data_IF_695840422354
#
_entry.id   IF_695840422354
#
_cell.length_a   1.000
_cell.length_b   1.000
_cell.length_c   1.000
_cell.angle_alpha   90.00
_cell.angle_beta   90.00
_cell.angle_gamma   90.00
#
_symmetry.space_group_name_H-M   'P 1'
#
loop_
_entity.id
_entity.type
_entity.pdbx_description
1 polymer ?
#
# COMPACT_ATOMS: atom_id res chain seq x y z
N UNK A 1 -67.82 62.15 -6.56
CA UNK A 1 -66.87 62.57 -5.30
C UNK A 1 -66.02 61.59 -4.56
N UNK A 2 -65.05 62.25 -4.46
CA UNK A 2 -64.15 61.03 -4.16
C UNK A 2 -63.89 61.14 -2.83
N UNK A 3 -63.38 60.06 -2.42
CA UNK A 3 -62.83 59.70 -0.84
C UNK A 3 -61.68 58.62 -1.11
N UNK A 4 -60.58 58.70 0.34
CA UNK A 4 -59.24 59.14 0.24
C UNK A 4 -58.55 57.54 0.43
N UNK A 5 -57.65 57.43 0.24
CA UNK A 5 -56.54 56.28 0.61
C UNK A 5 -56.29 56.27 2.12
N UNK A 6 -56.23 55.70 2.74
CA UNK A 6 -55.56 55.01 4.07
C UNK A 6 -54.72 54.01 4.27
N UNK A 7 -53.15 54.30 4.64
CA UNK A 7 -52.17 54.27 4.74
C UNK A 7 -51.83 53.24 5.29
N UNK A 8 -50.76 51.96 4.46
CA UNK A 8 -50.22 50.82 5.09
C UNK A 8 -48.35 51.04 4.79
N UNK A 9 -47.81 52.09 4.33
CA UNK A 9 -46.72 52.33 4.29
C UNK A 9 -45.64 52.92 5.60
N UNK A 10 -46.26 53.66 5.89
CA UNK A 10 -45.56 54.73 6.84
C UNK A 10 -45.25 53.48 8.72
N UNK A 11 -46.28 53.39 8.86
CA UNK A 11 -45.96 52.41 10.22
C UNK A 11 -45.28 51.20 9.68
N UNK A 12 -45.23 50.40 9.16
CA UNK A 12 -44.00 49.37 8.44
C UNK A 12 -42.75 49.82 8.34
N UNK A 13 -42.89 51.29 7.90
CA UNK A 13 -40.91 51.67 7.90
C UNK A 13 -40.72 51.85 9.50
N UNK A 14 -41.19 52.24 10.37
CA UNK A 14 -41.15 52.67 11.61
C UNK A 14 -40.47 51.30 12.59
N UNK A 15 -41.29 50.49 12.22
CA UNK A 15 -41.43 49.16 12.91
C UNK A 15 -40.22 48.38 12.82
N UNK A 16 -39.55 48.65 11.10
CA UNK A 16 -38.88 47.78 10.33
C UNK A 16 -37.18 48.45 10.75
N UNK A 17 -37.43 49.86 10.93
CA UNK A 17 -36.24 50.78 11.59
C UNK A 17 -35.84 50.52 12.89
N UNK A 18 -36.95 49.72 13.86
CA UNK A 18 -36.62 49.98 15.19
C UNK A 18 -36.31 48.57 15.34
N UNK A 19 -36.67 47.38 14.69
CA UNK A 19 -35.94 46.29 14.26
C UNK A 19 -34.78 45.74 14.02
N UNK A 20 -34.32 46.95 12.89
CA UNK A 20 -32.67 47.06 12.89
C UNK A 20 -32.01 47.50 13.72
N UNK A 21 -32.23 48.31 14.24
CA UNK A 21 -31.84 48.71 15.63
C UNK A 21 -31.36 48.28 16.94
N UNK A 22 -32.56 47.19 17.20
CA UNK A 22 -32.44 45.95 17.82
C UNK A 22 -31.51 45.15 17.21
N UNK A 23 -31.39 44.57 16.16
CA UNK A 23 -30.51 43.89 15.79
C UNK A 23 -28.71 44.68 15.69
N UNK A 24 -28.63 45.59 16.02
CA UNK A 24 -27.57 46.29 16.14
C UNK A 24 -27.23 46.27 17.53
N UNK A 25 -27.77 46.14 18.49
CA UNK A 25 -27.59 46.15 19.82
C UNK A 25 -26.28 44.36 20.21
N UNK A 26 -26.22 44.36 21.28
CA UNK A 26 -25.34 42.80 21.62
C UNK A 26 -24.96 41.83 20.71
N UNK A 27 -23.80 41.87 20.30
CA UNK A 27 -23.65 40.19 19.17
C UNK A 27 -24.48 38.93 19.58
N UNK A 28 -25.41 38.60 20.77
CA UNK A 28 -26.20 37.70 20.49
C UNK A 28 -27.81 38.11 20.18
N UNK A 29 -27.84 39.28 19.92
CA UNK A 29 -29.49 39.87 19.23
C UNK A 29 -30.11 40.18 20.33
N UNK A 30 -29.96 39.89 21.92
CA UNK A 30 -30.94 39.66 22.95
C UNK A 30 -31.01 41.04 23.53
N UNK A 31 -31.87 41.65 24.11
CA UNK A 31 -32.49 42.60 24.42
C UNK A 31 -31.86 42.83 25.84
N UNK A 32 -31.44 44.45 26.39
CA UNK A 32 -31.03 44.73 27.11
C UNK A 32 -31.41 43.95 28.61
N UNK A 33 -32.99 43.71 28.77
CA UNK A 33 -33.33 42.73 29.68
C UNK A 33 -33.05 41.41 29.87
N UNK A 34 -32.62 40.71 28.80
CA UNK A 34 -32.82 38.93 28.96
C UNK A 34 -30.85 39.30 28.68
N UNK A 35 -30.26 40.28 28.44
CA UNK A 35 -28.57 40.07 28.82
C UNK A 35 -28.55 39.91 30.12
N UNK A 36 -29.18 40.45 31.41
CA UNK A 36 -29.19 40.57 32.84
C UNK A 36 -29.09 39.52 33.04
N UNK A 37 -29.74 38.50 32.37
CA UNK A 37 -30.32 37.37 33.04
C UNK A 37 -28.78 36.24 32.54
N UNK A 38 -28.17 36.22 31.67
CA UNK A 38 -26.57 35.61 31.03
C UNK A 38 -25.48 36.46 32.04
N UNK A 39 -25.66 37.27 33.03
CA UNK A 39 -24.13 37.57 33.88
C UNK A 39 -23.50 36.56 34.14
N UNK A 40 -22.28 36.32 33.42
CA UNK A 40 -21.53 35.59 34.21
C UNK A 40 -21.30 35.58 35.89
N UNK A 41 -21.21 34.03 35.96
CA UNK A 41 -20.61 33.57 37.44
C UNK A 41 -19.72 34.34 37.65
N UNK A 42 -19.36 34.55 39.33
CA UNK A 42 -17.93 34.96 39.92
C UNK A 42 -17.15 34.07 39.37
N UNK A 43 -15.89 33.72 38.72
CA UNK A 43 -14.50 32.78 38.75
C UNK A 43 -14.83 32.07 39.88
N UNK A 44 -14.73 30.84 39.26
CA UNK A 44 -14.51 29.73 40.00
C UNK A 44 -13.04 29.69 41.08
N UNK A 45 -13.43 29.51 42.23
CA UNK A 45 -12.39 29.64 43.36
C UNK A 45 -10.89 28.23 42.76
N UNK A 46 -9.91 28.53 42.56
CA UNK A 46 -8.25 27.43 42.09
C UNK A 46 -8.56 26.85 43.22
N UNK A 47 -8.61 25.40 43.28
CA UNK A 47 -8.05 24.08 43.58
C UNK A 47 -7.16 23.40 43.02
N UNK A 48 -6.41 22.77 43.39
CA UNK A 48 -5.07 22.15 43.30
C UNK A 48 -5.81 20.73 43.02
N UNK A 49 -5.41 19.89 41.31
CA UNK A 49 -5.86 18.72 41.35
C UNK A 49 -5.48 18.19 42.21
N UNK A 50 -6.68 16.98 42.48
CA UNK A 50 -5.97 15.47 43.24
C UNK A 50 -4.90 14.86 43.22
N UNK A 51 -3.90 14.58 44.22
CA UNK A 51 -3.16 13.85 44.08
C UNK A 51 -2.84 12.61 43.54
N UNK A 52 -1.99 12.17 42.59
CA UNK A 52 -1.76 10.45 42.20
C UNK A 52 -1.75 9.44 43.27
N UNK A 53 -3.04 8.51 43.23
CA UNK A 53 -2.98 7.36 44.16
C UNK A 53 -1.48 6.69 43.71
N UNK A 54 -0.07 6.42 45.04
CA UNK A 54 0.77 5.37 44.87
C UNK A 54 -0.05 4.05 44.84
N UNK A 55 0.38 3.39 43.47
CA UNK A 55 0.12 1.83 43.07
C UNK A 55 1.04 1.11 44.25
N UNK A 56 0.91 0.40 44.37
CA UNK A 56 1.78 -1.22 44.79
C UNK A 56 3.06 -1.17 44.43
N UNK A 57 3.87 -1.41 44.64
CA UNK A 57 5.17 -1.78 44.18
C UNK A 57 4.77 -3.11 43.13
N UNK A 58 5.73 -3.47 42.32
CA UNK A 58 6.18 -4.14 41.28
C UNK A 58 6.82 -5.57 42.25
N UNK A 59 5.75 -6.57 41.72
CA UNK A 59 6.95 -8.35 42.03
C UNK A 59 7.16 -8.83 41.07
N UNK A 60 8.23 -9.55 41.05
CA UNK A 60 8.30 -10.82 40.34
C UNK A 60 7.54 -12.08 40.21
N UNK A 61 8.08 -12.47 38.86
CA UNK A 61 6.57 -14.14 38.17
C UNK A 61 6.90 -15.09 39.47
N UNK A 62 8.22 -15.69 39.60
CA UNK A 62 8.53 -16.45 40.43
C UNK A 62 8.02 -17.15 41.20
N UNK A 63 6.99 -16.61 41.78
CA UNK A 63 6.23 -16.96 42.61
C UNK A 63 4.71 -18.27 41.57
N UNK A 64 4.24 -17.79 40.52
CA UNK A 64 3.81 -18.54 39.82
C UNK A 64 4.19 -19.38 38.94
N UNK A 65 5.44 -19.67 39.07
CA UNK A 65 6.50 -20.95 38.42
C UNK A 65 5.56 -22.37 38.36
N UNK A 66 5.57 -22.55 40.33
CA UNK A 66 4.66 -23.38 40.36
C UNK A 66 3.49 -24.23 39.73
N UNK A 67 2.89 -23.52 39.39
CA UNK A 67 1.50 -23.10 38.19
C UNK A 67 1.67 -23.74 37.03
N UNK A 68 2.64 -23.27 36.25
CA UNK A 68 2.92 -24.65 35.27
C UNK A 68 2.81 -25.65 34.68
N UNK A 69 1.67 -26.01 33.83
CA UNK A 69 1.72 -27.12 33.43
C UNK A 69 2.37 -28.24 32.99
N UNK A 70 2.76 -29.53 33.53
CA UNK A 70 3.88 -30.12 33.18
C UNK A 70 3.17 -31.31 32.04
N UNK A 71 4.31 -31.62 31.30
CA UNK A 71 3.90 -32.86 30.77
C UNK A 71 3.21 -34.30 31.51
N UNK A 72 2.05 -34.31 31.03
CA UNK A 72 1.19 -35.27 31.62
C UNK A 72 -0.12 -34.55 32.19
N UNK A 73 0.18 -33.09 32.86
CA UNK A 73 -1.50 -32.62 33.07
C UNK A 73 -2.44 -32.31 31.63
N UNK A 74 -3.38 -32.14 32.39
CA UNK A 74 -4.84 -32.11 31.36
C UNK A 74 -4.27 -30.85 30.52
N UNK A 75 -4.24 -29.68 31.11
CA UNK A 75 -3.80 -28.58 30.67
C UNK A 75 -2.43 -28.57 29.87
N UNK A 76 -1.53 -29.15 29.93
CA UNK A 76 -0.65 -28.98 29.51
C UNK A 76 -0.65 -28.72 27.99
N UNK A 77 -0.18 -27.76 27.26
CA UNK A 77 0.33 -27.73 25.70
C UNK A 77 1.41 -27.88 25.09
N UNK A 78 1.58 -29.24 24.55
CA UNK A 78 3.32 -29.30 23.72
C UNK A 78 3.62 -28.18 22.66
N UNK A 79 4.95 -27.45 23.18
CA UNK A 79 5.57 -26.49 22.01
C UNK A 79 4.97 -26.85 20.55
N UNK A 80 4.45 -25.67 19.95
CA UNK A 80 3.89 -26.07 18.27
C UNK A 80 4.70 -26.22 17.90
N UNK A 81 4.83 -26.94 16.49
CA UNK A 81 5.82 -27.93 16.10
C UNK A 81 6.13 -26.76 14.55
N UNK A 82 6.78 -26.15 14.62
CA UNK A 82 6.84 -24.80 13.69
C UNK A 82 6.82 -25.60 12.38
N UNK A 83 6.62 -26.18 11.38
CA UNK A 83 5.57 -26.60 10.03
C UNK A 83 6.42 -24.78 8.50
N UNK A 84 6.85 -25.52 7.68
CA UNK A 84 7.46 -24.28 6.84
C UNK A 84 5.80 -23.36 6.85
N UNK A 85 6.08 -22.32 6.48
CA UNK A 85 5.03 -21.68 5.78
C UNK A 85 5.10 -21.74 4.43
N UNK A 86 4.14 -21.31 3.75
CA UNK A 86 4.10 -21.33 2.14
C UNK A 86 4.77 -20.86 1.57
N UNK A 87 5.74 -19.62 1.92
CA UNK A 87 6.77 -18.60 1.42
C UNK A 87 8.43 -19.64 1.60
N UNK A 88 8.55 -20.21 2.47
CA UNK A 88 9.68 -20.93 2.77
C UNK A 88 9.57 -22.05 1.85
N UNK A 89 8.41 -23.09 1.76
CA UNK A 89 8.30 -23.99 0.97
C UNK A 89 8.04 -23.53 -0.63
N UNK A 90 7.81 -22.44 -1.24
CA UNK A 90 7.70 -21.83 -2.18
C UNK A 90 9.32 -21.70 -2.61
N UNK A 91 10.34 -21.07 -1.78
CA UNK A 91 12.10 -20.80 -1.53
C UNK A 91 12.39 -21.91 -2.02
N UNK A 92 12.21 -22.71 -0.94
CA UNK A 92 13.36 -24.31 -1.46
C UNK A 92 12.06 -25.01 -2.63
N UNK A 93 11.64 -25.02 -2.70
CA UNK A 93 11.30 -25.17 -4.64
C UNK A 93 11.59 -24.47 -5.12
N UNK A 94 11.82 -23.54 -5.72
CA UNK A 94 12.33 -22.18 -6.18
C UNK A 94 14.39 -22.64 -6.74
N UNK A 95 14.57 -23.57 -5.13
CA UNK A 95 16.69 -23.14 -4.89
C UNK A 95 16.98 -24.41 -5.78
N UNK A 96 15.86 -25.92 -5.56
CA UNK A 96 15.92 -27.04 -5.68
C UNK A 96 15.82 -27.01 -7.62
N UNK A 97 14.85 -26.50 -8.05
CA UNK A 97 14.63 -26.43 -9.37
C UNK A 97 15.80 -25.80 -9.95
N UNK A 98 16.29 -24.37 -9.71
CA UNK A 98 17.40 -23.88 -10.12
C UNK A 98 18.75 -24.69 -10.35
N UNK A 99 19.33 -25.49 -9.11
CA UNK A 99 20.39 -26.24 -9.13
C UNK A 99 20.14 -27.35 -9.69
N UNK A 100 18.83 -27.38 -10.14
CA UNK A 100 18.86 -29.30 -10.66
C UNK A 100 18.92 -28.78 -12.42
N UNK A 101 18.46 -27.43 -12.49
CA UNK A 101 18.81 -27.05 -14.10
C UNK A 101 19.87 -26.55 -14.17
N UNK A 102 20.88 -26.20 -13.43
CA UNK A 102 22.17 -25.75 -13.40
C UNK A 102 22.67 -26.74 -13.70
N UNK A 103 22.60 -28.09 -13.04
CA UNK A 103 23.32 -29.49 -13.16
C UNK A 103 23.01 -29.66 -14.87
N UNK A 104 21.56 -29.58 -15.01
CA UNK A 104 21.32 -30.12 -16.32
C UNK A 104 22.12 -29.01 -17.28
N UNK A 105 22.18 -28.02 -17.08
CA UNK A 105 22.84 -27.32 -18.30
C UNK A 105 24.54 -27.82 -18.11
N UNK A 106 24.86 -27.92 -16.90
CA UNK A 106 26.44 -28.54 -16.85
C UNK A 106 26.46 -29.38 -17.39
N UNK A 107 25.50 -30.90 -17.57
CA UNK A 107 25.33 -32.20 -18.22
C UNK A 107 25.19 -31.79 -19.84
N UNK A 108 24.85 -30.90 -20.19
CA UNK A 108 24.39 -30.45 -21.82
C UNK A 108 25.81 -29.99 -22.21
N UNK A 109 26.20 -29.23 -21.75
CA UNK A 109 27.71 -28.27 -21.89
C UNK A 109 28.40 -29.57 -22.06
N UNK A 110 28.79 -30.44 -21.03
CA UNK A 110 30.18 -31.59 -21.64
C UNK A 110 29.32 -32.20 -22.59
N UNK A 111 28.06 -32.56 -22.82
CA UNK A 111 28.03 -33.39 -24.01
C UNK A 111 27.85 -32.57 -25.37
N UNK A 112 28.45 -31.35 -25.40
CA UNK A 112 27.77 -30.36 -26.64
C UNK A 112 29.48 -30.36 -27.18
N UNK A 113 29.48 -31.10 -28.37
CA UNK A 113 30.74 -30.67 -29.21
C UNK A 113 30.61 -30.36 -30.57
N UNK A 114 30.83 -29.22 -30.83
CA UNK A 114 29.99 -28.37 -32.68
C UNK A 114 31.32 -29.11 -33.43
N UNK A 115 32.32 -29.92 -32.89
CA UNK A 115 32.74 -30.20 -34.41
C UNK A 115 32.96 -31.47 -35.26
N UNK A 116 31.74 -32.32 -33.66
CA UNK A 116 31.20 -33.75 -34.56
C UNK A 116 29.70 -33.69 -34.90
N UNK A 117 29.44 -32.56 -34.88
CA UNK A 117 27.55 -32.20 -35.35
C UNK A 117 27.86 -32.02 -36.75
N UNK A 118 26.84 -32.56 -37.51
CA UNK A 118 26.67 -32.64 -39.01
C UNK A 118 25.72 -32.00 -39.27
N UNK A 119 25.46 -30.73 -38.60
CA UNK A 119 24.67 -29.58 -39.15
C UNK A 119 25.57 -28.66 -39.52
N UNK A 120 27.09 -28.24 -39.25
CA UNK A 120 28.18 -27.33 -38.64
C UNK A 120 28.97 -27.93 -39.41
N UNK A 121 28.90 -27.03 -40.91
CA UNK A 121 30.20 -27.33 -41.74
C UNK A 121 30.67 -26.21 -42.15
N UNK A 122 32.16 -25.59 -42.30
CA UNK A 122 32.81 -24.61 -43.07
C UNK A 122 33.30 -24.07 -42.38
N UNK A 123 34.03 -23.50 -42.70
CA UNK A 123 35.21 -22.40 -41.65
C UNK A 123 34.25 -21.30 -40.75
N UNK A 124 34.64 -21.31 -39.68
CA UNK A 124 34.31 -20.17 -38.74
C UNK A 124 34.21 -18.85 -39.33
N UNK A 125 35.50 -18.71 -39.74
CA UNK A 125 35.89 -16.65 -39.68
C UNK A 125 35.49 -16.47 -41.00
N UNK A 126 33.98 -17.06 -41.88
CA UNK A 126 33.28 -17.11 -42.88
C UNK A 126 31.94 -17.48 -42.84
N UNK A 127 31.49 -17.48 -41.30
CA UNK A 127 30.17 -17.88 -41.35
C UNK A 127 29.27 -17.37 -40.34
N UNK A 128 28.53 -16.26 -40.45
CA UNK A 128 27.90 -15.75 -39.84
C UNK A 128 26.36 -16.24 -39.09
N UNK A 129 26.02 -15.80 -38.27
CA UNK A 129 25.16 -16.08 -37.57
C UNK A 129 24.02 -15.06 -37.25
N UNK A 130 22.61 -15.16 -37.75
CA UNK A 130 21.82 -14.30 -37.92
C UNK A 130 20.67 -14.73 -37.13
N UNK A 131 20.85 -14.03 -36.15
CA UNK A 131 19.09 -14.44 -35.59
C UNK A 131 17.93 -13.23 -35.31
N UNK A 132 16.71 -13.75 -34.92
CA UNK A 132 15.86 -12.52 -34.57
C UNK A 132 15.08 -12.86 -35.47
N UNK A 133 15.21 -13.28 -36.42
CA UNK A 133 14.81 -13.30 -38.33
C UNK A 133 13.30 -14.02 -37.54
N UNK A 134 12.09 -12.95 -38.62
CA UNK A 134 10.65 -13.28 -39.14
C UNK A 134 10.42 -14.37 -38.96
N UNK A 135 9.68 -15.78 -38.91
CA UNK A 135 9.62 -17.16 -38.96
C UNK A 135 9.05 -17.21 -40.57
N UNK A 136 8.49 -16.03 -41.14
CA UNK A 136 7.92 -15.75 -42.36
C UNK A 136 9.08 -15.91 -43.38
N UNK A 137 10.46 -15.21 -42.71
CA UNK A 137 11.40 -15.24 -43.86
C UNK A 137 11.68 -16.34 -44.77
N UNK A 138 11.90 -16.38 -46.19
CA UNK A 138 12.45 -17.65 -46.72
C UNK A 138 13.90 -17.34 -46.98
N UNK A 139 14.43 -18.34 -46.64
CA UNK A 139 16.19 -18.98 -47.25
C UNK A 139 16.45 -17.80 -48.39
N UNK A 140 15.55 -17.71 -49.55
CA UNK A 140 16.02 -16.96 -51.09
C UNK A 140 15.47 -15.24 -50.64
N UNK A 141 15.43 -14.81 -49.77
CA UNK A 141 15.11 -13.31 -49.36
C UNK A 141 16.30 -13.16 -48.25
N UNK A 142 17.08 -14.26 -47.53
CA UNK A 142 17.90 -14.50 -46.53
C UNK A 142 19.16 -14.08 -47.41
N UNK A 143 19.16 -14.84 -48.09
CA UNK A 143 20.41 -14.89 -49.43
C UNK A 143 20.76 -13.77 -50.12
N UNK A 144 19.24 -13.10 -50.84
CA UNK A 144 19.33 -12.32 -51.61
C UNK A 144 19.69 -10.46 -50.52
N UNK A 145 19.59 -10.75 -49.21
CA UNK A 145 19.81 -9.56 -48.75
C UNK A 145 21.18 -9.72 -48.26
N UNK A 146 22.04 -10.80 -47.87
CA UNK A 146 23.18 -10.92 -47.56
C UNK A 146 24.31 -10.55 -48.79
N UNK A 147 23.84 -11.35 -49.72
CA UNK A 147 24.70 -11.12 -51.24
C UNK A 147 25.20 -10.17 -51.36
N UNK A 148 24.53 -9.17 -51.06
CA UNK A 148 25.51 -7.64 -51.59
C UNK A 148 26.37 -7.47 -50.75
N UNK A 149 26.68 -8.15 -49.64
CA UNK A 149 28.23 -8.07 -48.71
C UNK A 149 29.38 -9.35 -49.51
N UNK A 150 29.31 -9.94 -50.33
CA UNK A 150 29.79 -10.91 -50.69
C UNK A 150 29.04 -12.33 -51.25
N UNK A 151 29.78 -13.35 -52.04
CA UNK A 151 29.18 -14.35 -52.72
C UNK A 151 29.06 -15.69 -51.42
N UNK A 152 27.65 -15.92 -51.29
CA UNK A 152 27.63 -16.69 -50.36
C UNK A 152 27.37 -18.16 -50.87
N UNK A 153 28.26 -18.69 -50.27
CA UNK A 153 28.63 -20.57 -50.33
C UNK A 153 27.12 -21.59 -50.23
N UNK A 154 26.91 -21.11 -48.57
CA UNK A 154 25.42 -21.31 -48.13
C UNK A 154 24.50 -21.03 -47.38
N UNK A 155 23.37 -21.37 -47.02
CA UNK A 155 22.45 -21.01 -45.92
C UNK A 155 22.29 -22.33 -45.43
N UNK A 156 22.07 -22.82 -44.54
CA UNK A 156 21.61 -23.72 -43.65
C UNK A 156 20.51 -23.59 -42.77
#
# INVERSE_FOLDING_TARGET
AGMPARPKAAQNRATVQQLKLIGQSHPTGLTANLLKLFEPRPPLEYKPPPEKRNLPPYHGISQFVQHFAEPGDPEYSPPIVKAETPSQRRARIHSVRLEKGAEKATEDLEKYDPQTDSNIEGDPYKTLFVARISYETTEHKIKREFEAYGPIKRVG
#
